data_IF_925062879051
#
_entry.id   IF_925062879051
#
_cell.length_a   1.000
_cell.length_b   1.000
_cell.length_c   1.000
_cell.angle_alpha   90.00
_cell.angle_beta   90.00
_cell.angle_gamma   90.00
#
_symmetry.space_group_name_H-M   'P 1'
#
loop_
_entity.id
_entity.type
_entity.pdbx_description
1 polymer ?
#
# COMPACT_ATOMS: atom_id res chain seq x y z
N UNK A 1 -5.98 24.09 -1.21
CA UNK A 1 -5.73 22.68 -1.11
C UNK A 1 -4.37 22.19 -1.88
N UNK A 2 -3.66 21.78 -1.62
CA UNK A 2 -2.47 21.62 -2.47
C UNK A 2 -2.71 20.28 -3.28
N UNK A 3 -2.16 20.53 -4.85
CA UNK A 3 -2.66 19.19 -5.80
C UNK A 3 -1.47 18.15 -4.95
N UNK A 4 -2.30 17.05 -4.62
CA UNK A 4 -1.33 16.07 -4.68
C UNK A 4 -0.65 15.16 -5.83
N UNK A 5 0.09 15.47 -6.72
CA UNK A 5 0.21 15.04 -7.65
C UNK A 5 1.87 13.75 -7.37
N UNK A 6 1.36 12.79 -7.70
CA UNK A 6 2.65 11.69 -7.18
C UNK A 6 2.76 11.41 -5.80
N UNK A 7 2.08 11.30 -4.72
CA UNK A 7 2.35 11.01 -3.60
C UNK A 7 2.12 9.80 -3.33
N UNK A 8 2.83 8.95 -3.05
CA UNK A 8 3.11 7.17 -1.97
C UNK A 8 3.25 7.75 -0.53
N UNK A 9 2.18 6.79 0.27
CA UNK A 9 2.33 6.61 1.36
C UNK A 9 3.17 5.35 2.09
N UNK A 10 4.12 5.52 2.49
CA UNK A 10 4.45 4.22 3.29
C UNK A 10 4.15 4.21 4.46
N UNK A 11 3.59 3.59 5.37
CA UNK A 11 3.21 3.25 6.81
C UNK A 11 3.20 1.85 7.38
N UNK A 12 3.48 2.07 8.73
CA UNK A 12 2.92 0.67 9.72
C UNK A 12 1.97 0.57 10.86
N UNK A 13 2.44 0.23 11.58
CA UNK A 13 1.44 0.25 12.81
C UNK A 13 0.52 -1.03 13.07
N UNK A 14 -0.34 -1.12 11.82
CA UNK A 14 -1.78 -1.93 11.82
C UNK A 14 -1.30 -3.39 12.20
N UNK A 15 0.01 -4.05 12.57
CA UNK A 15 -0.22 -5.34 12.77
C UNK A 15 -0.23 -5.81 11.07
N UNK A 16 -0.77 -5.69 10.29
CA UNK A 16 -0.82 -6.24 9.09
C UNK A 16 -0.15 -5.89 7.90
N UNK A 17 -0.37 -6.62 6.44
CA UNK A 17 -0.43 -5.65 5.28
C UNK A 17 -1.69 -4.95 4.79
N UNK A 18 -1.72 -3.95 4.30
CA UNK A 18 -2.66 -3.72 3.90
C UNK A 18 -2.05 -2.39 2.64
N UNK A 19 -2.77 -2.37 1.56
CA UNK A 19 -2.75 -1.90 0.33
C UNK A 19 -4.27 -0.56 0.20
N UNK A 20 -3.86 0.65 0.17
CA UNK A 20 -5.07 1.26 -0.22
C UNK A 20 -5.00 2.36 -1.24
N UNK A 21 -6.04 2.61 -1.94
CA UNK A 21 -5.91 3.65 -3.08
C UNK A 21 -7.21 4.44 -2.51
N UNK A 22 -6.69 6.39 -2.32
CA UNK A 22 -7.60 7.12 -2.19
C UNK A 22 -7.70 7.55 -3.13
N UNK A 23 -8.75 7.32 -4.01
CA UNK A 23 -9.09 8.12 -5.12
C UNK A 23 -9.30 9.95 -4.95
N UNK A 24 -9.31 10.16 -6.52
CA UNK A 24 -9.41 12.13 -5.97
C UNK A 24 -10.31 12.41 -5.77
N UNK A 25 -10.86 13.29 -5.47
CA UNK A 25 -11.79 13.93 -4.82
C UNK A 25 -12.53 14.92 -6.24
N UNK A 26 -13.98 14.52 -5.80
CA UNK A 26 -14.81 15.64 -6.89
C UNK A 26 -14.24 16.86 -7.74
N UNK A 27 -13.43 17.78 -6.89
CA UNK A 27 -12.11 19.00 -7.11
C UNK A 27 -11.51 18.47 -8.20
N UNK A 28 -10.96 17.80 -8.34
CA UNK A 28 -9.60 17.18 -9.31
C UNK A 28 -8.89 16.96 -8.17
N UNK A 29 -7.56 16.26 -8.85
CA UNK A 29 -6.25 15.62 -8.14
C UNK A 29 -5.89 14.58 -8.35
N UNK A 30 -5.02 13.57 -7.87
CA UNK A 30 -4.34 12.11 -8.28
C UNK A 30 -5.00 11.33 -7.25
N UNK A 31 -4.90 9.80 -7.34
CA UNK A 31 -4.83 8.94 -6.57
C UNK A 31 -3.67 8.62 -5.61
N UNK A 32 -4.02 8.57 -4.54
CA UNK A 32 -2.76 8.50 -3.82
C UNK A 32 -3.04 7.13 -3.53
N UNK A 33 -1.29 6.07 -3.25
CA UNK A 33 -1.87 5.20 -2.67
C UNK A 33 -0.65 4.80 -1.41
N UNK A 34 -1.44 4.44 -0.72
CA UNK A 34 -0.66 3.92 0.51
C UNK A 34 -0.19 2.21 0.90
N UNK A 35 1.28 1.85 1.19
CA UNK A 35 1.70 0.72 1.22
C UNK A 35 1.72 0.89 2.91
N UNK A 36 0.67 0.40 3.66
CA UNK A 36 1.10 0.23 5.20
C UNK A 36 1.28 -1.87 5.40
N UNK A 37 3.07 -1.78 6.28
CA UNK A 37 3.31 -3.33 6.69
C UNK A 37 3.99 -2.77 7.60
N UNK A 38 3.25 -3.45 8.71
CA UNK A 38 4.04 -3.95 10.06
C UNK A 38 5.33 -5.27 10.31
N UNK A 39 6.48 -4.72 10.20
CA UNK A 39 7.60 -5.40 10.02
C UNK A 39 7.30 -7.07 11.35
N UNK A 40 6.70 -6.15 12.45
CA UNK A 40 6.51 -7.75 13.48
C UNK A 40 5.52 -7.58 14.00
N UNK A 41 4.85 -8.53 14.14
CA UNK A 41 3.50 -9.03 15.11
C UNK A 41 4.29 -8.96 16.65
N UNK A 42 4.12 -7.84 17.13
CA UNK A 42 4.36 -7.36 18.76
C UNK A 42 3.39 -8.41 19.44
N UNK A 43 2.25 -8.73 19.18
CA UNK A 43 1.07 -9.00 19.24
C UNK A 43 0.11 -10.28 19.04
N UNK A 44 0.21 -10.53 19.53
CA UNK A 44 -1.07 -12.72 18.88
C UNK A 44 -2.48 -11.57 19.01
N UNK A 45 -3.04 -11.69 17.89
CA UNK A 45 -4.52 -11.22 17.92
C UNK A 45 -4.75 -12.67 17.36
N UNK A 46 -5.99 -13.37 18.49
CA UNK A 46 -6.62 -14.43 18.18
C UNK A 46 -7.74 -14.53 17.20
N UNK A 47 -8.41 -13.49 16.34
CA UNK A 47 -9.11 -13.38 15.86
C UNK A 47 -8.94 -12.94 14.22
N UNK A 48 -9.67 -13.14 13.20
CA UNK A 48 -9.54 -13.17 11.77
C UNK A 48 -9.87 -11.56 11.47
N UNK A 49 -8.64 -10.56 11.55
CA UNK A 49 -9.15 -9.26 11.01
C UNK A 49 -8.43 -8.67 9.91
N UNK A 50 -9.07 -8.21 8.96
CA UNK A 50 -8.74 -8.21 7.83
C UNK A 50 -8.97 -6.49 7.12
N UNK A 51 -8.35 -5.79 6.99
CA UNK A 51 -8.34 -4.03 5.92
C UNK A 51 -9.73 -4.84 5.26
N UNK A 52 -10.85 -3.72 5.63
CA UNK A 52 -11.94 -4.04 4.27
C UNK A 52 -12.20 -2.72 4.31
N UNK A 53 -12.43 -2.32 3.10
CA UNK A 53 -13.22 -1.31 2.51
C UNK A 53 -14.68 -1.22 3.10
N UNK A 54 -14.69 0.23 4.04
CA UNK A 54 -15.83 0.69 4.19
C UNK A 54 -16.49 1.42 3.09
N UNK A 55 -16.06 2.53 2.41
CA UNK A 55 -16.54 3.66 2.01
C UNK A 55 -15.87 3.66 0.41
N UNK A 56 -16.08 4.47 0.09
CA UNK A 56 -15.54 4.38 -1.60
C UNK A 56 -14.31 5.39 -1.47
N UNK A 57 -14.00 6.09 -0.38
CA UNK A 57 -12.74 7.07 -0.13
C UNK A 57 -11.44 6.19 0.14
N UNK A 58 -11.30 5.16 0.52
CA UNK A 58 -10.38 4.28 1.08
C UNK A 58 -10.76 2.76 0.45
N UNK A 59 -10.40 2.97 -1.04
CA UNK A 59 -10.10 1.78 -1.90
C UNK A 59 -9.45 0.79 -1.40
N UNK A 60 -10.07 -1.09 -0.69
CA UNK A 60 -8.67 -1.77 -0.94
C UNK A 60 -8.66 -2.52 -1.82
N UNK A 61 -6.95 -2.43 -2.14
CA UNK A 61 -6.42 -3.15 -2.85
C UNK A 61 -6.04 -4.52 -2.64
N UNK A 62 -5.51 -4.51 -1.14
CA UNK A 62 -5.12 -5.69 -1.48
C UNK A 62 -4.92 -5.90 0.60
N UNK A 63 -5.16 -6.78 1.77
CA UNK A 63 -4.66 -7.10 2.75
C UNK A 63 -4.30 -8.67 3.11
N UNK A 64 -3.09 -8.81 3.98
CA UNK A 64 -2.73 -9.98 4.26
C UNK A 64 -2.39 -9.55 5.84
N UNK A 65 -3.14 -10.04 7.05
CA UNK A 65 -3.06 -10.20 8.68
C UNK A 65 -1.90 -11.25 9.11
N UNK A 66 -1.95 -12.07 8.21
CA UNK A 66 -0.78 -13.34 8.63
C UNK A 66 0.82 -13.07 8.55
N UNK A 67 1.21 -14.00 9.61
CA UNK A 67 2.68 -13.80 9.16
C UNK A 67 3.47 -13.24 10.27
N UNK A 68 5.19 -13.87 10.69
CA UNK A 68 5.28 -13.29 11.99
C UNK A 68 6.80 -11.98 11.69
N UNK A 69 6.90 -12.43 10.36
CA UNK A 69 7.55 -11.74 10.02
C UNK A 69 7.40 -10.99 8.72
N UNK A 70 7.03 -9.30 8.53
CA UNK A 70 6.88 -8.88 7.31
C UNK A 70 7.41 -7.93 6.49
N UNK A 71 8.02 -7.39 5.78
CA UNK A 71 8.15 -6.42 4.90
C UNK A 71 8.09 -6.17 3.77
N UNK A 72 8.08 -4.48 2.99
CA UNK A 72 7.75 -4.34 2.24
C UNK A 72 9.52 -3.66 1.34
N UNK A 73 9.60 -4.43 -0.52
CA UNK A 73 10.50 -3.67 -0.84
C UNK A 73 9.46 -3.29 -1.80
N UNK A 74 10.07 -1.95 -1.76
CA UNK A 74 9.32 -0.52 -2.81
C UNK A 74 10.91 -0.40 -3.97
N UNK A 75 10.42 -0.60 -5.05
CA UNK A 75 11.46 -0.35 -6.44
C UNK A 75 10.36 0.76 -6.79
N UNK A 76 11.23 2.12 -7.26
CA UNK A 76 11.19 3.18 -8.26
C UNK A 76 11.46 2.95 -9.53
N UNK A 77 10.79 2.74 -10.30
CA UNK A 77 11.44 2.93 -11.70
C UNK A 77 10.78 4.23 -12.55
N UNK A 78 12.08 5.57 -12.76
CA UNK A 78 12.11 6.64 -13.00
C UNK A 78 12.87 6.97 -14.14
N UNK A 79 12.65 5.84 -14.88
CA UNK A 79 13.74 5.91 -16.47
C UNK A 79 12.84 6.45 -17.58
N UNK A 80 11.50 6.77 -17.58
CA UNK A 80 10.49 7.75 -18.30
C UNK A 80 10.28 8.35 -17.46
N UNK A 81 10.29 9.97 -18.53
CA UNK A 81 10.39 11.40 -17.35
C UNK A 81 8.71 11.62 -17.00
N UNK A 82 8.02 11.11 -17.76
CA UNK A 82 6.90 11.47 -17.83
C UNK A 82 5.91 10.18 -17.24
N UNK A 83 6.33 8.96 -16.64
CA UNK A 83 5.92 8.16 -15.72
C UNK A 83 6.71 7.46 -15.11
N UNK A 84 6.22 7.27 -13.71
CA UNK A 84 6.48 7.04 -12.19
C UNK A 84 5.98 5.21 -12.45
N UNK A 85 6.62 4.36 -11.97
CA UNK A 85 6.51 2.98 -11.73
C UNK A 85 6.78 2.83 -10.15
N UNK A 86 5.68 2.33 -9.93
CA UNK A 86 5.84 1.73 -8.57
C UNK A 86 6.29 0.40 -8.11
N UNK A 87 7.23 -0.39 -8.09
CA UNK A 87 6.69 -2.04 -8.21
C UNK A 87 6.91 -2.16 -5.95
N UNK A 88 6.12 -2.69 -5.73
CA UNK A 88 5.61 -3.55 -4.26
C UNK A 88 5.54 -4.86 -4.28
N UNK A 89 6.97 -5.15 -3.40
CA UNK A 89 6.77 -6.94 -2.92
C UNK A 89 6.14 -7.03 -1.36
N UNK A 90 5.11 -7.40 -1.23
CA UNK A 90 5.08 -8.07 -0.37
C UNK A 90 5.63 -9.12 0.37
N UNK A 91 7.04 -9.41 1.10
CA UNK A 91 7.25 -10.50 1.41
C UNK A 91 6.99 -10.95 3.47
N UNK A 92 6.64 -12.24 3.24
CA UNK A 92 5.82 -12.70 4.62
C UNK A 92 6.49 -13.94 4.98
N UNK A 93 7.74 -13.93 6.34
CA UNK A 93 7.99 -15.14 6.80
C UNK A 93 9.21 -15.56 5.75
N UNK A 94 9.91 -14.86 5.03
CA UNK A 94 10.69 -15.28 3.86
C UNK A 94 9.93 -15.15 2.80
N UNK A 95 9.21 -15.88 2.53
CA UNK A 95 8.31 -15.65 0.73
C UNK A 95 7.98 -14.21 0.63
N UNK A 96 8.07 -14.48 -0.90
CA UNK A 96 7.24 -13.34 -1.52
C UNK A 96 5.68 -14.07 -1.66
N UNK A 97 5.10 -12.86 -0.85
CA UNK A 97 3.81 -13.69 -0.97
C UNK A 97 2.20 -12.53 -2.02
N UNK A 98 2.92 -11.77 -2.44
CA UNK A 98 2.16 -10.57 -3.10
C UNK A 98 3.40 -9.40 -4.08
N UNK A 99 2.58 -9.12 -4.79
CA UNK A 99 3.60 -8.11 -6.07
C UNK A 99 2.18 -7.15 -6.81
N UNK A 100 2.88 -5.49 -6.69
CA UNK A 100 2.02 -4.76 -7.17
C UNK A 100 2.63 -4.03 -7.58
N UNK A 101 2.08 -3.53 -9.03
CA UNK A 101 2.51 -2.42 -9.78
C UNK A 101 1.74 -0.91 -9.93
N UNK A 102 2.19 -0.26 -9.35
CA UNK A 102 1.20 0.80 -9.25
C UNK A 102 2.25 2.38 -10.16
N UNK A 103 1.44 2.32 -11.77
CA UNK A 103 1.97 3.68 -12.32
C UNK A 103 1.13 4.77 -12.46
N UNK A 104 2.07 5.93 -12.72
CA UNK A 104 1.51 7.17 -12.80
C UNK A 104 2.10 8.05 -14.13
N UNK A 105 1.27 8.46 -14.55
CA UNK A 105 1.78 9.57 -16.07
C UNK A 105 1.21 10.42 -15.26
N UNK A 106 2.62 11.53 -15.45
CA UNK A 106 2.17 13.17 -14.97
C UNK A 106 1.54 14.20 -15.78
#
# INVERSE_FOLDING_TARGET
MRQTDGVVILSGDRHEHATTVFPPNDKGGKAVIEFSTSPLNQFFEPFDRFHRQIEDTDVSVYSHPWGNSKFGKVSFDTSEPDQLKLEYDLIVDGEKVWNYLWEYSR
#
